data_IF_796719375821
#
_entry.id   IF_796719375821
#
_cell.length_a   1.000
_cell.length_b   1.000
_cell.length_c   1.000
_cell.angle_alpha   90.00
_cell.angle_beta   90.00
_cell.angle_gamma   90.00
#
_symmetry.space_group_name_H-M   'P 1'
#
loop_
_entity.id
_entity.type
_entity.pdbx_description
1 polymer ?
#
# COMPACT_ATOMS: atom_id res chain seq x y z
N UNK A 1 -1.46 4.27 12.31
CA UNK A 1 -0.95 3.64 10.90
C UNK A 1 -0.01 4.18 11.03
N UNK A 2 1.38 3.44 10.68
CA UNK A 2 2.70 4.19 10.63
C UNK A 2 3.27 4.15 9.06
N UNK A 3 3.19 5.42 8.61
CA UNK A 3 3.28 5.88 7.49
C UNK A 3 5.29 5.38 7.34
N UNK A 4 5.06 4.43 6.01
CA UNK A 4 6.34 3.78 5.56
C UNK A 4 6.74 4.43 4.34
N UNK A 5 8.13 4.89 4.39
CA UNK A 5 8.49 5.58 3.42
C UNK A 5 9.57 4.77 2.66
N UNK A 6 9.50 4.11 1.75
CA UNK A 6 10.63 3.80 1.02
C UNK A 6 11.41 4.82 -0.37
N UNK A 7 12.41 5.79 0.41
CA UNK A 7 13.46 6.57 -0.37
C UNK A 7 14.60 5.81 -1.20
N UNK A 8 15.12 5.92 -2.44
CA UNK A 8 17.13 6.06 -2.09
C UNK A 8 17.17 6.46 -1.53
N UNK A 9 18.30 6.09 -1.20
CA UNK A 9 19.61 6.46 0.18
C UNK A 9 20.25 7.63 -0.29
N UNK A 10 19.63 8.76 -1.14
CA UNK A 10 20.14 9.62 -1.84
C UNK A 10 20.14 10.93 0.05
N UNK A 11 21.39 11.24 -0.58
CA UNK A 11 21.45 12.37 1.17
C UNK A 11 21.09 13.37 1.02
N UNK A 12 19.59 14.33 0.34
CA UNK A 12 18.95 14.81 0.17
C UNK A 12 17.56 14.53 0.74
N UNK A 13 17.34 13.33 0.96
CA UNK A 13 16.00 13.04 1.49
C UNK A 13 15.43 12.79 2.97
N UNK A 14 16.42 12.37 3.93
CA UNK A 14 16.90 12.27 5.29
C UNK A 14 16.21 14.09 5.61
N UNK A 15 16.92 15.13 5.66
CA UNK A 15 16.45 16.51 5.67
C UNK A 15 14.77 17.05 5.14
N UNK A 16 14.70 16.61 3.78
CA UNK A 16 13.56 17.02 2.94
C UNK A 16 12.67 16.27 3.69
N UNK A 17 12.64 14.67 3.76
CA UNK A 17 11.46 13.91 4.65
C UNK A 17 11.21 14.57 5.98
N UNK A 18 12.35 14.52 6.86
CA UNK A 18 11.56 15.53 8.53
C UNK A 18 10.97 16.66 8.68
N UNK A 19 11.55 17.60 7.33
CA UNK A 19 10.15 18.66 7.22
C UNK A 19 8.86 18.35 6.47
N UNK A 20 8.90 17.36 5.52
CA UNK A 20 7.70 17.25 5.08
C UNK A 20 6.52 16.61 5.99
N UNK A 21 7.13 15.38 6.39
CA UNK A 21 6.19 13.96 6.86
C UNK A 21 7.58 13.32 8.14
N UNK A 22 7.12 14.37 9.10
CA UNK A 22 8.39 14.02 10.39
C UNK A 22 7.51 12.91 11.27
N UNK A 23 6.54 12.40 11.45
CA UNK A 23 5.63 10.91 11.66
C UNK A 23 6.19 9.97 10.68
N UNK A 24 6.64 9.87 9.22
CA UNK A 24 7.24 8.72 8.52
C UNK A 24 8.30 8.35 9.45
N UNK A 25 8.52 6.50 9.25
CA UNK A 25 9.01 6.15 9.37
C UNK A 25 10.17 6.12 8.38
N UNK A 26 11.55 6.16 8.36
CA UNK A 26 12.47 6.64 7.01
C UNK A 26 13.62 5.01 7.78
N UNK A 27 13.33 4.00 6.90
CA UNK A 27 14.17 2.55 6.94
C UNK A 27 14.91 2.37 5.95
N UNK A 28 15.76 2.88 6.01
CA UNK A 28 17.28 2.60 5.58
C UNK A 28 18.19 1.03 5.70
N UNK A 29 17.82 0.48 5.91
CA UNK A 29 18.38 -0.89 6.10
C UNK A 29 18.63 -1.45 4.92
N UNK A 30 19.92 -2.56 4.80
CA UNK A 30 19.59 -3.32 3.07
C UNK A 30 17.99 -4.21 3.72
N UNK A 31 17.85 -4.30 2.28
CA UNK A 31 16.57 -4.78 1.97
C UNK A 31 14.95 -4.39 2.85
N UNK A 32 14.84 -3.08 3.03
CA UNK A 32 13.80 -2.39 3.67
C UNK A 32 12.85 -2.01 2.80
N UNK A 33 13.29 -2.05 1.15
CA UNK A 33 12.26 -1.71 0.52
C UNK A 33 11.73 -2.91 -0.15
N UNK A 34 12.15 -4.40 -0.06
CA UNK A 34 11.63 -5.55 -0.37
C UNK A 34 9.88 -5.72 -0.64
N UNK A 35 9.37 -5.35 0.68
CA UNK A 35 7.87 -5.05 0.94
C UNK A 35 7.45 -4.08 -0.20
N UNK A 36 7.65 -3.07 -0.07
CA UNK A 36 7.54 -2.40 -1.39
C UNK A 36 7.93 -2.77 -2.97
N UNK A 37 8.46 -3.29 -2.84
CA UNK A 37 9.34 -3.73 -4.35
C UNK A 37 8.59 -5.40 -4.19
N UNK A 38 7.78 -5.69 -3.59
CA UNK A 38 7.34 -7.17 -3.64
C UNK A 38 5.63 -6.67 -3.99
N UNK A 39 4.96 -5.60 -3.63
CA UNK A 39 3.86 -4.75 -3.89
C UNK A 39 3.65 -4.26 -5.57
N UNK A 40 5.14 -3.67 -5.37
CA UNK A 40 5.05 -3.46 -6.95
C UNK A 40 5.01 -3.94 -8.13
N UNK A 41 6.14 -5.04 -7.70
CA UNK A 41 6.00 -6.67 -8.66
C UNK A 41 4.29 -7.20 -8.85
N UNK A 42 3.84 -7.45 -7.37
CA UNK A 42 2.67 -8.00 -7.92
C UNK A 42 1.28 -6.86 -8.73
N UNK A 43 1.47 -5.72 -8.75
CA UNK A 43 0.70 -4.52 -9.25
C UNK A 43 0.96 -4.66 -10.65
N UNK A 44 2.40 -4.43 -10.86
CA UNK A 44 2.92 -4.90 -12.24
C UNK A 44 2.44 -6.07 -13.05
N UNK A 45 2.42 -7.13 -12.46
CA UNK A 45 1.91 -8.82 -13.05
C UNK A 45 0.81 -8.46 -13.36
N UNK A 46 -0.37 -7.75 -12.52
CA UNK A 46 -1.66 -7.45 -12.65
C UNK A 46 -2.14 -6.69 -14.10
N UNK A 47 -1.15 -5.95 -14.25
CA UNK A 47 -1.68 -4.60 -14.96
C UNK A 47 -0.77 -5.27 -16.47
N UNK A 48 -0.02 -6.32 -16.24
CA UNK A 48 0.80 -6.72 -17.10
C UNK A 48 -0.63 -7.27 -18.68
N UNK A 49 -1.13 -8.02 -18.52
CA UNK A 49 -2.38 -8.62 -19.37
C UNK A 49 -3.52 -7.06 -19.69
N UNK A 50 -2.90 -6.08 -19.53
CA UNK A 50 -4.15 -4.96 -19.66
C UNK A 50 -2.85 -3.49 -21.22
N UNK A 51 -3.96 -3.26 -21.35
CA UNK A 51 -3.03 -2.26 -22.52
C UNK A 51 -2.87 -1.04 -22.04
N UNK A 52 -2.26 -1.07 -20.75
CA UNK A 52 -2.25 0.05 -19.79
C UNK A 52 -3.17 1.07 -19.45
N UNK A 53 -3.33 1.55 -18.38
CA UNK A 53 -4.30 2.73 -17.67
C UNK A 53 -4.22 4.11 -18.56
N UNK A 54 -5.37 4.50 -19.57
CA UNK A 54 -5.11 5.23 -20.43
C UNK A 54 -5.31 6.57 -19.75
N UNK A 55 -5.87 6.83 -18.37
CA UNK A 55 -6.03 8.42 -17.75
C UNK A 55 -5.45 8.05 -16.73
N UNK A 56 -4.99 9.44 -15.32
CA UNK A 56 -4.75 9.49 -14.38
C UNK A 56 -5.61 9.23 -13.22
N UNK A 57 -6.38 9.41 -13.44
CA UNK A 57 -7.62 8.87 -12.88
C UNK A 57 -8.23 7.83 -12.37
N UNK A 58 -7.79 7.00 -13.98
CA UNK A 58 -7.78 5.50 -13.84
C UNK A 58 -6.95 5.06 -13.12
N UNK A 59 -5.66 5.74 -13.25
CA UNK A 59 -4.74 5.01 -12.55
C UNK A 59 -4.57 5.22 -10.79
N UNK A 60 -4.80 6.29 -10.89
CA UNK A 60 -5.40 6.26 -9.58
C UNK A 60 -6.50 5.57 -8.52
N UNK A 61 -7.58 5.36 -9.44
CA UNK A 61 -8.61 4.01 -8.63
C UNK A 61 -7.78 3.12 -9.05
N UNK A 62 -7.26 2.53 -9.77
CA UNK A 62 -6.63 1.02 -10.00
C UNK A 62 -5.43 0.73 -8.86
N UNK A 63 -4.42 1.74 -8.48
CA UNK A 63 -3.33 1.35 -8.08
C UNK A 63 -3.74 1.99 -6.44
N UNK A 64 -4.79 2.78 -6.14
CA UNK A 64 -5.56 2.80 -4.67
C UNK A 64 -6.21 1.68 -4.11
N UNK A 65 -7.46 1.10 -5.18
CA UNK A 65 -8.06 -0.38 -5.04
C UNK A 65 -6.66 -1.34 -4.83
N UNK A 66 -5.70 -1.59 -5.80
CA UNK A 66 -4.87 -2.59 -5.25
C UNK A 66 -3.88 -2.55 -3.81
N UNK A 67 -3.73 -0.76 -3.45
CA UNK A 67 -2.93 -0.87 -2.11
C UNK A 67 -4.21 -0.92 -1.00
N UNK A 68 -5.48 -0.91 -1.32
CA UNK A 68 -6.20 -1.33 -0.38
C UNK A 68 -6.49 -2.49 -0.14
N UNK A 69 -6.80 -3.73 -0.75
CA UNK A 69 -6.49 -4.76 -0.61
C UNK A 69 -5.68 -5.83 -0.29
N UNK A 70 -3.95 -4.83 -0.57
CA UNK A 70 -2.82 -5.80 0.21
C UNK A 70 -3.27 -5.33 1.27
N UNK A 71 -3.71 -4.26 2.09
CA UNK A 71 -3.48 -3.59 3.12
C UNK A 71 -4.41 -4.28 4.33
N UNK A 72 -5.77 -4.75 3.76
CA UNK A 72 -6.90 -5.21 4.00
C UNK A 72 -6.18 -6.37 4.76
N UNK A 73 -5.25 -7.59 3.67
CA UNK A 73 -5.29 -8.63 4.01
C UNK A 73 -4.18 -8.93 4.59
N UNK A 74 -3.21 -7.63 4.81
CA UNK A 74 -1.95 -7.67 6.04
C UNK A 74 -2.35 -7.01 7.04
N UNK A 75 -3.81 -6.74 7.04
CA UNK A 75 -3.79 -6.38 8.67
C UNK A 75 -3.86 -5.04 8.72
N UNK A 76 -3.62 -4.31 8.07
CA UNK A 76 -3.33 -2.78 7.87
C UNK A 76 -4.32 -1.50 8.57
N UNK A 77 -5.66 -2.43 8.37
CA UNK A 77 -7.20 -1.65 9.21
C UNK A 77 -7.68 -2.14 10.30
N UNK A 78 -8.30 -1.48 10.69
CA UNK A 78 -9.15 -2.09 11.52
C UNK A 78 -9.79 -3.44 11.20
N UNK A 79 -10.60 -2.84 9.97
CA UNK A 79 -11.77 -3.77 9.21
C UNK A 79 -10.93 -5.29 9.66
N UNK A 80 -12.13 -6.24 9.75
CA UNK A 80 -11.75 -8.06 10.47
C UNK A 80 -10.64 -7.86 11.14
N UNK A 81 -9.57 -6.91 12.18
CA UNK A 81 -8.84 -7.49 11.90
C UNK A 81 -8.67 -8.44 13.06
N UNK A 82 -9.74 -8.90 13.87
CA UNK A 82 -9.82 -10.76 13.94
C UNK A 82 -9.75 -11.26 13.47
N UNK A 83 -10.45 -11.10 12.06
CA UNK A 83 -10.59 -12.33 11.46
C UNK A 83 -9.09 -13.31 11.00
N UNK A 84 -9.18 -14.25 10.75
CA UNK A 84 -8.42 -15.17 9.55
C UNK A 84 -7.67 -14.15 8.42
N UNK A 85 -6.67 -14.22 8.27
CA UNK A 85 -5.97 -13.66 6.61
C UNK A 85 -6.70 -14.12 5.39
N UNK A 86 -7.04 -15.21 5.55
CA UNK A 86 -7.96 -15.90 4.24
C UNK A 86 -9.34 -15.36 4.42
N UNK A 87 -10.28 -14.71 5.59
CA UNK A 87 -11.95 -14.48 5.24
C UNK A 87 -11.73 -12.99 5.38
N UNK A 88 -10.55 -12.39 5.81
CA UNK A 88 -10.40 -10.78 6.08
C UNK A 88 -11.02 -9.96 5.16
N UNK A 89 -10.54 -10.26 3.56
CA UNK A 89 -11.16 -9.39 2.49
C UNK A 89 -12.49 -9.55 2.96
N UNK A 90 -13.61 -10.66 2.92
CA UNK A 90 -14.72 -11.15 2.71
C UNK A 90 -15.68 -10.55 3.76
N UNK A 91 -14.68 -11.01 4.96
CA UNK A 91 -15.84 -9.95 6.12
C UNK A 91 -15.78 -8.36 5.70
N UNK A 92 -14.47 -7.53 6.16
CA UNK A 92 -14.51 -6.04 5.79
C UNK A 92 -15.38 -5.77 4.48
N UNK A 93 -15.52 -6.11 3.54
CA UNK A 93 -16.22 -5.63 3.20
C UNK A 93 -17.70 -6.75 2.94
N UNK A 94 -18.37 -7.50 4.15
CA UNK A 94 -19.29 -7.44 5.07
C UNK A 94 -19.79 -6.04 5.35
N UNK A 95 -18.68 -5.88 6.33
CA UNK A 95 -18.27 -4.35 6.90
C UNK A 95 -19.06 -3.71 6.89
N UNK A 96 -18.25 -3.41 5.48
CA UNK A 96 -18.09 -1.72 4.92
C UNK A 96 -19.77 -1.61 4.47
N UNK A 97 -20.36 -2.57 3.95
CA UNK A 97 -21.49 -2.70 3.49
C UNK A 97 -22.57 -2.85 4.31
N UNK A 98 -22.23 -2.48 5.79
CA UNK A 98 -23.13 -2.23 6.70
C UNK A 98 -23.21 -0.40 7.05
N UNK A 99 -21.77 0.23 6.63
CA UNK A 99 -21.59 1.34 6.94
C UNK A 99 -21.77 2.96 6.02
N UNK A 100 -21.97 2.31 4.78
CA UNK A 100 -22.87 2.91 3.74
C UNK A 100 -24.36 2.42 3.55
#
# INVERSE_FOLDING_TARGET
MRVILGVDAAAVYPGVLDELIPSAWHHVEQYANNPLEADHSRLKHRLRSMRGLRTEKTAQIVIAGHAFMQNLRRGHYELAIDIPSAQRVAAAFTELATAI
#
